data_IF_383034133587
#
_entry.id   IF_383034133587
#
_cell.length_a   1.000
_cell.length_b   1.000
_cell.length_c   1.000
_cell.angle_alpha   90.00
_cell.angle_beta   90.00
_cell.angle_gamma   90.00
#
_symmetry.space_group_name_H-M   'P 1'
#
loop_
_entity.id
_entity.type
_entity.pdbx_description
1 polymer ?
#
# COMPACT_ATOMS: atom_id res chain seq x y z
N UNK A 1 13.19 1.03 -5.25
CA UNK A 1 13.43 0.02 -4.69
C UNK A 1 13.34 -1.04 -4.95
N UNK A 2 14.67 -1.87 -5.01
CA UNK A 2 14.67 -3.53 -5.61
C UNK A 2 14.33 -4.20 -5.05
N UNK A 3 14.15 -5.30 -5.30
CA UNK A 3 13.15 -6.41 -4.28
C UNK A 3 14.12 -7.36 -3.53
N UNK A 4 15.56 -7.09 -3.41
CA UNK A 4 16.39 -7.28 -2.67
C UNK A 4 16.80 -6.30 -1.36
N UNK A 5 16.23 -5.01 -1.46
CA UNK A 5 16.03 -4.44 -0.45
C UNK A 5 14.81 -5.16 0.95
N UNK A 6 13.70 -5.29 0.03
CA UNK A 6 12.57 -5.19 0.65
C UNK A 6 12.68 -7.03 1.61
N UNK A 7 13.79 -8.15 0.49
CA UNK A 7 13.90 -9.33 1.42
C UNK A 7 14.59 -9.43 2.11
N UNK A 8 15.88 -7.95 2.05
CA UNK A 8 16.36 -7.15 3.69
C UNK A 8 15.64 -7.04 4.97
N UNK A 9 14.49 -6.39 4.48
CA UNK A 9 13.98 -5.83 5.36
C UNK A 9 13.05 -6.68 6.34
N UNK A 10 12.87 -7.49 5.46
CA UNK A 10 12.18 -8.97 5.66
C UNK A 10 12.84 -10.00 6.83
N UNK A 11 14.27 -9.71 6.21
CA UNK A 11 15.12 -10.78 7.35
C UNK A 11 15.32 -9.77 8.37
N UNK A 12 15.66 -8.70 8.44
CA UNK A 12 15.80 -7.98 9.97
C UNK A 12 14.31 -7.98 10.49
N UNK A 13 13.37 -8.07 9.77
CA UNK A 13 11.96 -8.25 10.95
C UNK A 13 11.75 -9.16 11.61
N UNK A 14 12.56 -10.75 10.68
CA UNK A 14 12.02 -12.09 11.29
C UNK A 14 13.60 -11.88 12.30
N UNK A 15 14.42 -11.34 12.31
CA UNK A 15 15.68 -11.82 13.06
C UNK A 15 14.55 -10.65 14.51
N UNK A 16 14.29 -9.41 14.24
CA UNK A 16 13.86 -9.07 15.56
C UNK A 16 12.61 -9.58 16.21
N UNK A 17 11.81 -10.27 15.49
CA UNK A 17 10.53 -11.20 16.43
C UNK A 17 11.21 -12.32 16.76
N UNK A 18 12.31 -12.62 16.38
CA UNK A 18 12.59 -13.72 17.24
C UNK A 18 13.61 -13.48 18.13
N UNK A 19 13.95 -12.41 18.77
CA UNK A 19 14.44 -11.54 20.10
C UNK A 19 13.26 -11.27 20.96
N UNK A 20 12.02 -11.14 20.35
CA UNK A 20 10.86 -10.63 20.99
C UNK A 20 10.57 -12.05 22.46
N UNK A 21 10.26 -11.41 23.80
CA UNK A 21 9.98 -11.86 23.82
C UNK A 21 8.44 -13.15 23.62
N UNK A 22 8.10 -14.35 24.54
CA UNK A 22 7.05 -15.25 23.84
C UNK A 22 5.39 -14.42 24.18
N UNK A 23 5.27 -13.50 24.74
CA UNK A 23 4.03 -13.05 25.05
C UNK A 23 4.03 -11.86 24.11
N UNK A 24 5.26 -10.84 23.56
CA UNK A 24 5.46 -9.84 22.43
C UNK A 24 4.95 -10.40 21.25
N UNK A 25 5.78 -12.36 20.93
CA UNK A 25 6.04 -12.51 19.79
C UNK A 25 4.22 -12.92 19.36
N UNK A 26 3.51 -13.35 20.31
CA UNK A 26 2.24 -14.06 20.21
C UNK A 26 1.15 -12.38 19.53
N UNK A 27 1.34 -11.56 20.74
CA UNK A 27 0.62 -10.12 19.74
C UNK A 27 1.03 -9.67 18.92
N UNK A 28 2.35 -9.82 18.45
CA UNK A 28 2.70 -9.08 16.95
C UNK A 28 1.93 -10.21 15.99
N UNK A 29 2.07 -11.63 16.42
CA UNK A 29 1.24 -12.37 14.80
C UNK A 29 -0.19 -12.17 15.00
N UNK A 30 -0.80 -11.20 16.03
CA UNK A 30 -2.36 -11.47 16.05
C UNK A 30 -2.29 -10.06 15.29
N UNK A 31 -1.40 -8.80 15.79
CA UNK A 31 -1.15 -8.03 15.02
C UNK A 31 -1.10 -8.14 13.34
N UNK A 32 -0.01 -8.87 12.97
CA UNK A 32 0.08 -9.04 12.17
C UNK A 32 -0.60 -9.58 10.94
N UNK A 33 -2.43 -10.36 11.28
CA UNK A 33 -2.99 -11.05 10.64
C UNK A 33 -3.85 -9.81 10.30
N UNK A 34 -3.67 -8.69 11.41
CA UNK A 34 -5.05 -7.59 11.29
C UNK A 34 -4.62 -6.42 10.47
N UNK A 35 -3.45 -6.57 10.45
CA UNK A 35 -2.82 -5.10 10.07
C UNK A 35 -1.98 -5.40 8.42
N UNK A 36 -1.90 -6.41 7.80
CA UNK A 36 -1.32 -6.83 6.71
C UNK A 36 -2.17 -6.70 5.81
N UNK A 37 -2.06 -6.14 4.80
CA UNK A 37 -3.41 -6.08 3.82
C UNK A 37 -2.51 -6.75 2.74
N UNK A 38 -3.47 -6.92 1.78
CA UNK A 38 -3.37 -8.23 0.43
C UNK A 38 -3.15 -7.38 -0.60
N UNK A 39 -2.47 -8.21 -1.05
CA UNK A 39 -1.67 -7.67 -2.94
C UNK A 39 -2.84 -7.43 -3.70
N UNK A 40 -3.89 -8.66 -3.46
CA UNK A 40 -4.91 -9.19 -4.62
C UNK A 40 -6.35 -8.01 -4.59
N UNK A 41 -6.67 -7.96 -2.97
CA UNK A 41 -7.37 -6.93 -2.82
C UNK A 41 -7.37 -5.29 -3.24
N UNK A 42 -6.29 -5.16 -3.10
CA UNK A 42 -5.43 -3.89 -3.55
C UNK A 42 -5.71 -3.76 -5.19
N UNK A 43 -5.33 -5.09 -5.66
CA UNK A 43 -5.63 -4.90 -7.44
C UNK A 43 -6.42 -4.84 -7.89
N UNK A 44 -7.56 -5.86 -6.75
CA UNK A 44 -8.78 -5.95 -7.62
C UNK A 44 -9.33 -4.37 -7.37
N UNK A 45 -9.35 -3.47 -6.23
CA UNK A 45 -10.02 -2.26 -5.97
C UNK A 45 -9.42 -1.29 -6.69
N UNK A 46 -7.66 -1.15 -7.63
CA UNK A 46 -7.36 -0.63 -8.73
C UNK A 46 -7.81 -0.75 -9.95
N UNK A 47 -8.15 -2.04 -10.00
CA UNK A 47 -8.61 -2.26 -11.45
C UNK A 47 -10.13 -2.32 -11.37
N UNK A 48 -11.14 -2.10 -10.01
CA UNK A 48 -12.72 -2.16 -10.62
C UNK A 48 -12.75 -0.14 -10.15
N UNK A 49 -12.24 0.15 -9.82
CA UNK A 49 -11.78 1.73 -9.42
C UNK A 49 -10.87 2.49 -9.77
N UNK A 50 -10.38 2.37 -11.30
CA UNK A 50 -9.24 3.12 -11.61
C UNK A 50 -9.61 4.91 -11.52
N UNK A 51 -10.38 5.22 -10.78
CA UNK A 51 -10.02 6.68 -10.20
C UNK A 51 -9.84 7.00 -9.11
N UNK A 52 -8.68 6.20 -8.21
CA UNK A 52 -8.04 6.24 -7.56
C UNK A 52 -8.20 6.03 -5.68
N UNK A 53 -9.60 5.40 -5.98
CA UNK A 53 -9.86 4.34 -4.46
C UNK A 53 -8.92 3.51 -4.22
N UNK A 54 -7.63 3.12 -4.84
CA UNK A 54 -6.81 2.23 -4.44
C UNK A 54 -5.92 2.90 -3.59
N UNK A 55 -6.16 4.39 -3.52
CA UNK A 55 -5.47 5.25 -2.61
C UNK A 55 -5.35 5.26 -1.39
N UNK A 56 -7.23 5.35 -1.31
CA UNK A 56 -7.68 5.23 0.21
C UNK A 56 -7.27 3.97 1.18
N UNK A 57 -7.45 3.07 0.07
CA UNK A 57 -6.91 1.70 0.74
C UNK A 57 -5.66 1.81 1.90
N UNK A 58 -4.75 2.26 1.18
CA UNK A 58 -3.62 2.07 1.48
C UNK A 58 -3.19 3.48 2.47
N UNK A 59 -4.38 4.11 2.86
CA UNK A 59 -4.30 5.42 3.44
C UNK A 59 -3.71 6.95 3.12
N UNK A 60 -3.26 7.08 1.74
CA UNK A 60 -2.94 7.86 0.46
C UNK A 60 -4.01 8.76 0.31
N UNK A 61 -4.95 9.23 0.67
CA UNK A 61 -6.26 10.10 0.85
C UNK A 61 -5.92 11.24 -0.15
N UNK A 62 -4.87 12.12 -0.73
CA UNK A 62 -4.21 12.83 -1.20
C UNK A 62 -4.30 12.49 -2.35
N UNK A 63 -3.82 11.59 -3.16
CA UNK A 63 -3.43 11.29 -4.29
C UNK A 63 -4.60 10.75 -5.04
N UNK A 64 -5.86 10.10 -4.22
CA UNK A 64 -7.00 9.63 -4.08
C UNK A 64 -7.57 10.64 -4.98
N UNK A 65 -8.31 12.03 -4.30
CA UNK A 65 -8.68 12.83 -4.41
C UNK A 65 -7.89 13.53 -5.32
N UNK A 66 -6.88 13.41 -5.67
CA UNK A 66 -5.86 14.58 -7.31
C UNK A 66 -6.88 13.56 -8.52
N UNK A 67 -6.58 12.42 -8.51
CA UNK A 67 -7.10 11.26 -9.29
C UNK A 67 -8.48 11.57 -9.77
N UNK A 68 -9.33 11.36 -8.79
CA UNK A 68 -10.33 11.55 -8.81
C UNK A 68 -10.97 13.06 -9.06
N UNK A 69 -10.33 13.90 -9.06
CA UNK A 69 -10.77 15.68 -9.71
C UNK A 69 -10.18 15.36 -11.30
N UNK A 70 -9.16 14.85 -11.55
CA UNK A 70 -8.64 14.69 -12.99
C UNK A 70 -9.45 14.01 -13.54
N UNK A 71 -9.99 12.98 -13.11
CA UNK A 71 -10.95 12.15 -13.92
C UNK A 71 -12.14 12.83 -14.26
N UNK A 72 -13.08 13.62 -13.05
CA UNK A 72 -13.79 14.21 -13.49
C UNK A 72 -13.78 15.46 -14.12
N UNK A 73 -12.49 16.27 -14.09
CA UNK A 73 -12.38 17.41 -15.05
C UNK A 73 -12.22 17.08 -16.71
N UNK A 74 -11.74 15.69 -16.87
CA UNK A 74 -11.66 14.67 -18.13
C UNK A 74 -12.69 14.58 -18.53
N UNK A 75 -14.46 13.91 -17.74
CA UNK A 75 -15.17 13.56 -17.97
C UNK A 75 -15.86 14.95 -18.60
N UNK A 76 -15.79 15.79 -17.78
CA UNK A 76 -16.99 17.32 -18.02
C UNK A 76 -16.14 17.68 -19.00
N UNK A 77 -15.12 17.56 -19.80
CA UNK A 77 -14.53 18.10 -20.97
C UNK A 77 -14.17 17.19 -22.11
N UNK A 78 -14.25 15.96 -21.81
CA UNK A 78 -14.87 14.95 -23.02
C UNK A 78 -14.63 15.23 -24.21
N UNK A 79 -16.17 16.21 -24.53
CA UNK A 79 -16.34 16.75 -25.88
C UNK A 79 -15.30 17.57 -26.53
N UNK A 80 -14.75 17.94 -25.81
CA UNK A 80 -13.72 19.05 -26.44
C UNK A 80 -12.28 18.26 -26.14
N UNK A 81 -11.84 17.14 -26.04
CA UNK A 81 -10.71 16.61 -25.88
C UNK A 81 -10.27 16.09 -24.41
N UNK A 82 -10.82 16.48 -22.97
CA UNK A 82 -10.99 15.74 -21.86
C UNK A 82 -10.92 14.12 -22.25
N UNK A 83 -10.92 13.40 -23.02
CA UNK A 83 -10.38 11.63 -23.24
C UNK A 83 -9.07 11.54 -23.23
N UNK A 84 -8.52 12.96 -23.55
CA UNK A 84 -6.64 12.47 -23.68
C UNK A 84 -6.19 12.49 -22.13
N UNK A 85 -6.46 13.51 -21.21
CA UNK A 85 -6.12 13.29 -20.03
C UNK A 85 -6.41 12.25 -19.35
N UNK A 86 -8.05 11.58 -19.45
CA UNK A 86 -8.33 10.16 -18.77
C UNK A 86 -7.36 9.33 -19.39
N UNK A 87 -7.26 8.98 -20.78
CA UNK A 87 -6.08 8.21 -21.25
C UNK A 87 -4.61 8.69 -20.28
N UNK A 88 -4.51 9.61 -20.36
CA UNK A 88 -3.10 10.06 -19.81
C UNK A 88 -2.97 9.65 -17.77
N UNK A 89 -3.84 10.08 -17.31
CA UNK A 89 -4.07 9.11 -15.59
C UNK A 89 -4.50 7.94 -15.97
N UNK A 90 -4.70 7.32 -16.58
CA UNK A 90 -5.01 5.37 -16.60
C UNK A 90 -3.27 5.27 -17.35
N UNK A 91 -2.41 5.69 -17.88
CA UNK A 91 -0.90 5.48 -18.49
C UNK A 91 -0.29 5.36 -17.57
N UNK A 92 -0.83 6.68 -16.43
CA UNK A 92 0.60 6.78 -15.35
C UNK A 92 0.00 6.46 -14.41
N UNK A 93 -1.22 5.21 -13.84
CA UNK A 93 -1.70 4.83 -13.01
C UNK A 93 -1.68 3.00 -13.31
N UNK A 94 -1.84 2.50 -14.34
CA UNK A 94 -1.47 1.67 -14.72
C UNK A 94 -0.27 0.52 -14.83
N UNK A 95 0.79 1.22 -13.98
CA UNK A 95 2.01 0.89 -13.82
C UNK A 95 2.15 0.10 -12.08
N UNK A 96 0.81 0.83 -11.65
CA UNK A 96 0.41 1.11 -10.03
C UNK A 96 -0.23 -0.25 -9.84
N UNK A 97 -1.29 -0.76 -10.87
CA UNK A 97 -1.66 -2.19 -11.02
C UNK A 97 -0.59 -3.39 -10.62
N UNK A 98 0.46 -2.78 -11.66
CA UNK A 98 1.36 -4.33 -11.68
C UNK A 98 2.31 -4.20 -10.92
N UNK A 99 2.54 -2.97 -10.21
CA UNK A 99 3.19 -3.03 -8.79
C UNK A 99 2.61 -3.28 -7.46
N UNK A 100 1.41 -3.49 -7.53
CA UNK A 100 0.44 -3.45 -6.30
C UNK A 100 0.79 -4.67 -5.47
N UNK A 101 2.15 -5.33 -5.93
CA UNK A 101 2.76 -6.33 -4.92
C UNK A 101 3.48 -5.72 -4.08
N UNK A 102 5.20 -5.04 -4.95
CA UNK A 102 5.61 -4.15 -4.59
C UNK A 102 4.88 -3.43 -3.33
N UNK A 103 3.89 -2.53 -3.70
CA UNK A 103 3.61 -1.41 -2.93
C UNK A 103 2.98 -1.86 -1.50
N UNK A 104 2.38 -2.99 -1.69
CA UNK A 104 1.64 -3.59 -0.37
C UNK A 104 2.50 -4.05 0.35
N UNK A 105 3.59 -4.78 -0.27
CA UNK A 105 4.46 -5.46 0.93
C UNK A 105 5.61 -4.31 1.96
N UNK A 106 5.78 -3.04 0.59
CA UNK A 106 6.33 -2.31 1.38
C UNK A 106 5.54 -1.49 2.37
N UNK A 107 4.65 -1.39 2.62
CA UNK A 107 3.33 -0.93 3.16
C UNK A 107 3.40 -1.49 4.78
N UNK A 108 3.00 -3.06 4.57
CA UNK A 108 2.67 -3.96 5.23
C UNK A 108 4.26 -3.76 6.29
N UNK A 109 5.26 -3.94 5.36
CA UNK A 109 7.08 -4.08 6.16
C UNK A 109 6.83 -2.61 7.21
N UNK A 110 6.91 -1.93 6.70
CA UNK A 110 6.85 -0.23 6.93
C UNK A 110 5.76 -0.65 8.43
N UNK A 111 4.33 -0.75 8.58
CA UNK A 111 3.82 -0.65 9.48
C UNK A 111 3.98 -2.05 10.47
N UNK A 112 4.73 -2.98 9.99
CA UNK A 112 4.96 -4.29 11.01
C UNK A 112 6.25 -4.05 11.76
N UNK A 113 7.61 -3.16 10.95
CA UNK A 113 8.59 -2.46 11.68
C UNK A 113 8.09 -1.15 13.04
N UNK A 114 6.86 -0.85 12.99
CA UNK A 114 6.51 0.01 13.42
C UNK A 114 5.74 -0.41 15.07
N UNK A 115 5.34 -1.82 14.66
CA UNK A 115 4.43 -2.16 15.83
C UNK A 115 5.48 -2.92 16.39
N UNK A 116 7.25 -3.72 16.11
CA UNK A 116 8.12 -4.28 16.81
C UNK A 116 8.75 -3.40 17.55
N UNK A 117 8.58 -1.92 16.90
CA UNK A 117 9.30 -0.72 17.81
C UNK A 117 8.16 -0.68 19.02
N UNK A 118 6.81 -0.68 19.16
CA UNK A 118 6.20 -0.50 20.28
C UNK A 118 6.33 -1.50 20.95
N UNK A 119 6.29 -2.76 20.55
CA UNK A 119 6.26 -3.95 21.57
C UNK A 119 7.80 -4.10 22.34
N UNK A 120 8.79 -3.56 21.56
CA UNK A 120 9.81 -3.69 22.23
C UNK A 120 10.32 -2.34 23.29
N UNK A 121 9.07 -1.70 22.97
CA UNK A 121 8.97 -0.66 24.21
C UNK A 121 8.14 -0.40 25.51
N UNK A 122 7.38 -1.58 25.12
CA UNK A 122 6.76 -2.08 26.39
C UNK A 122 7.25 -2.95 27.28
N UNK A 123 8.28 -3.41 26.75
CA UNK A 123 9.23 -4.68 27.60
C UNK A 123 10.55 -4.01 27.90
N UNK A 124 10.50 -2.77 27.65
CA UNK A 124 11.87 -2.21 28.53
C UNK A 124 11.35 -1.29 30.02
#
# INVERSE_FOLDING_TARGET
MDDSSLREKEEALREAISSLSPDARKRYYQLEEQLVKDPDTYAVLNYFFAAGLHHFYLGKVIRGLINAILMLIGLITFAVGGWVLIVLVIVIELPQLFKSQKIVRKHNIDVMEGVIDELNREQS
#
